data_IF_009286262451
#
_entry.id   IF_009286262451
#
_cell.length_a   1.000
_cell.length_b   1.000
_cell.length_c   1.000
_cell.angle_alpha   90.00
_cell.angle_beta   90.00
_cell.angle_gamma   90.00
#
_symmetry.space_group_name_H-M   'P 1'
#
loop_
_entity.id
_entity.type
_entity.pdbx_description
1 polymer ?
#
# COMPACT_ATOMS: atom_id res chain seq x y z
N UNK A 1 -12.32 31.13 -10.08
CA UNK A 1 -12.91 31.09 -11.45
C UNK A 1 -14.41 30.70 -10.83
N UNK A 2 -15.21 31.07 -10.40
CA UNK A 2 -16.59 30.79 -9.81
C UNK A 2 -17.60 31.78 -10.20
N UNK A 3 -17.32 33.09 -10.52
CA UNK A 3 -18.33 34.42 -10.75
C UNK A 3 -19.32 34.11 -11.36
N UNK A 4 -19.70 33.06 -12.51
CA UNK A 4 -20.64 33.20 -13.10
C UNK A 4 -21.80 31.52 -13.23
N UNK A 5 -21.16 30.61 -11.81
CA UNK A 5 -21.63 29.59 -11.59
C UNK A 5 -21.75 28.21 -12.47
N UNK A 6 -20.83 28.36 -13.73
CA UNK A 6 -21.24 27.76 -15.07
C UNK A 6 -20.23 26.31 -14.97
N UNK A 7 -21.47 25.39 -13.86
CA UNK A 7 -20.56 24.03 -14.24
C UNK A 7 -20.22 22.99 -15.57
N UNK A 8 -19.15 22.28 -15.44
CA UNK A 8 -19.45 21.55 -16.48
C UNK A 8 -20.23 20.39 -16.12
N UNK A 9 -21.38 19.96 -17.55
CA UNK A 9 -22.16 18.60 -16.87
C UNK A 9 -21.56 17.57 -16.91
N UNK A 10 -19.87 17.64 -17.30
CA UNK A 10 -19.23 16.20 -17.31
C UNK A 10 -18.52 15.79 -15.94
N UNK A 11 -19.03 14.39 -15.63
CA UNK A 11 -18.86 13.65 -14.48
C UNK A 11 -17.24 14.21 -13.90
N UNK A 12 -17.01 15.03 -12.79
CA UNK A 12 -15.73 14.88 -12.45
C UNK A 12 -15.13 13.52 -12.85
N UNK A 13 -14.31 12.94 -13.11
CA UNK A 13 -13.24 11.73 -12.67
C UNK A 13 -13.29 11.07 -11.76
N UNK A 14 -13.74 10.39 -10.76
CA UNK A 14 -13.67 10.25 -9.38
C UNK A 14 -11.96 9.70 -9.55
N UNK A 15 -11.12 10.28 -8.60
CA UNK A 15 -9.69 9.38 -8.10
C UNK A 15 -10.16 7.73 -7.76
N UNK A 16 -9.23 7.45 -8.76
CA UNK A 16 -9.86 5.73 -7.82
C UNK A 16 -9.12 5.60 -6.68
N UNK A 17 -10.09 5.08 -5.10
CA UNK A 17 -9.61 4.63 -4.27
C UNK A 17 -9.53 3.16 -3.80
N UNK A 18 -8.72 2.53 -3.86
CA UNK A 18 -8.87 1.38 -3.15
C UNK A 18 -8.69 1.07 -2.03
N UNK A 19 -8.14 2.27 -1.26
CA UNK A 19 -8.08 1.88 0.46
C UNK A 19 -9.20 1.97 0.72
N UNK A 20 -10.22 1.27 1.39
CA UNK A 20 -11.25 0.96 2.42
C UNK A 20 -11.04 1.51 3.71
N UNK A 21 -10.17 1.92 3.93
CA UNK A 21 -9.72 2.73 5.53
C UNK A 21 -8.53 1.10 6.32
N UNK A 22 -8.05 1.57 7.86
CA UNK A 22 -7.50 0.44 8.49
C UNK A 22 -8.31 -0.58 8.41
N UNK A 23 -8.11 -1.75 7.63
CA UNK A 23 -9.25 -2.86 7.31
C UNK A 23 -8.01 -3.89 8.38
N UNK A 24 -7.18 -4.25 9.04
CA UNK A 24 -6.74 -5.15 10.09
C UNK A 24 -5.77 -4.25 10.82
N UNK A 25 -4.75 -4.34 11.89
CA UNK A 25 -4.21 -4.12 13.05
C UNK A 25 -2.86 -4.10 12.04
N UNK A 26 -2.69 -2.77 12.18
CA UNK A 26 -0.87 -2.42 11.94
C UNK A 26 -0.06 -2.80 13.05
N UNK A 27 0.59 -3.84 12.74
CA UNK A 27 1.65 -4.13 13.98
C UNK A 27 2.98 -3.03 14.09
N UNK A 28 3.21 -2.99 15.50
CA UNK A 28 4.45 -2.21 15.63
C UNK A 28 5.89 -2.32 14.82
N UNK A 29 6.72 -0.79 14.26
CA UNK A 29 7.61 -1.09 13.62
C UNK A 29 9.06 -1.34 14.57
N UNK A 30 9.30 -3.23 14.89
CA UNK A 30 10.18 -3.59 15.84
C UNK A 30 11.30 -2.83 14.99
N UNK A 31 11.67 -2.87 13.82
CA UNK A 31 13.11 -2.76 12.89
C UNK A 31 13.85 -1.43 13.51
N UNK A 32 12.33 -0.40 13.39
CA UNK A 32 12.39 0.85 13.47
C UNK A 32 13.90 1.88 12.61
N UNK A 33 13.73 0.67 11.16
CA UNK A 33 14.68 1.48 10.00
C UNK A 33 16.21 1.07 10.54
N UNK A 34 16.57 0.08 11.79
CA UNK A 34 17.93 -0.05 11.91
C UNK A 34 18.14 -1.09 11.43
N UNK A 35 18.99 -1.25 10.38
CA UNK A 35 19.40 -1.99 9.12
C UNK A 35 20.95 -2.68 9.80
N UNK A 36 21.15 -1.66 10.42
CA UNK A 36 22.85 -2.35 11.16
C UNK A 36 22.94 -2.87 12.64
N UNK A 37 22.28 -4.09 12.75
CA UNK A 37 22.30 -5.10 14.38
C UNK A 37 23.71 -5.23 14.63
N UNK A 38 24.08 -5.31 15.41
CA UNK A 38 25.54 -5.64 16.53
C UNK A 38 25.56 -6.91 16.39
N UNK A 39 25.03 -7.67 15.88
CA UNK A 39 25.09 -9.50 15.66
C UNK A 39 24.11 -10.14 14.62
N UNK A 40 24.97 -10.65 14.04
CA UNK A 40 24.41 -11.23 12.88
C UNK A 40 22.77 -12.42 13.33
N UNK A 41 22.14 -12.45 12.83
CA UNK A 41 20.72 -13.24 12.45
C UNK A 41 19.53 -12.82 13.76
N UNK A 42 19.75 -11.15 14.23
CA UNK A 42 18.93 -10.79 15.14
C UNK A 42 17.60 -10.12 15.31
N UNK A 43 17.94 -9.84 13.48
CA UNK A 43 16.29 -9.49 13.00
C UNK A 43 16.83 -9.55 11.76
N UNK A 44 14.75 -10.48 11.70
CA UNK A 44 14.09 -11.22 10.66
C UNK A 44 12.99 -10.56 9.43
N UNK A 45 13.30 -10.75 8.37
CA UNK A 45 12.57 -9.47 7.73
C UNK A 45 11.94 -10.96 6.70
N UNK A 46 10.84 -10.80 6.85
CA UNK A 46 9.96 -11.64 5.71
C UNK A 46 8.67 -10.52 5.30
N UNK A 47 8.47 -11.02 3.67
CA UNK A 47 7.37 -10.72 2.85
C UNK A 47 6.36 -11.66 1.85
N UNK A 48 5.65 -11.82 1.94
CA UNK A 48 4.86 -12.62 0.88
C UNK A 48 4.48 -11.92 -0.37
N UNK A 49 5.25 -12.17 -1.31
CA UNK A 49 5.29 -11.65 -2.89
C UNK A 49 4.36 -12.77 -3.44
N UNK A 50 3.14 -11.92 -4.16
CA UNK A 50 2.20 -12.57 -4.81
C UNK A 50 2.51 -12.74 -6.38
N UNK A 51 2.95 -13.71 -7.30
CA UNK A 51 3.88 -13.34 -8.80
C UNK A 51 2.46 -14.60 -9.44
N UNK A 52 2.35 -13.95 -10.78
CA UNK A 52 1.50 -14.71 -11.96
C UNK A 52 2.15 -15.60 -12.65
N UNK A 53 1.86 -16.68 -12.56
CA UNK A 53 2.69 -18.15 -13.69
C UNK A 53 1.91 -18.62 -14.13
N UNK A 54 1.80 -19.13 -15.85
CA UNK A 54 0.70 -19.47 -16.57
C UNK A 54 -0.55 -19.23 -16.12
N UNK A 55 -1.03 -18.11 -15.67
CA UNK A 55 -1.99 -17.23 -15.16
C UNK A 55 -2.84 -18.10 -13.98
N UNK A 56 -1.69 -18.74 -13.25
CA UNK A 56 -1.93 -18.68 -12.09
C UNK A 56 -1.25 -17.92 -10.66
N UNK A 57 -1.62 -18.03 -9.71
CA UNK A 57 -1.33 -16.55 -8.72
C UNK A 57 -0.20 -17.75 -7.76
N UNK A 58 1.16 -17.27 -7.35
CA UNK A 58 1.99 -17.66 -6.71
C UNK A 58 2.43 -17.47 -5.90
N UNK A 59 2.70 -17.60 -4.28
CA UNK A 59 2.99 -16.63 -3.48
C UNK A 59 4.79 -17.27 -2.73
N UNK A 60 5.74 -16.35 -2.91
CA UNK A 60 6.80 -16.20 -2.13
C UNK A 60 6.80 -15.93 -0.88
#
# INVERSE_FOLDING_TARGET
MDQMGLKSKVRSRKKYNSYQGQTSHIAENLLNRNFTPEQPNTVWVSDVTEFRVAGTKVYL
#
